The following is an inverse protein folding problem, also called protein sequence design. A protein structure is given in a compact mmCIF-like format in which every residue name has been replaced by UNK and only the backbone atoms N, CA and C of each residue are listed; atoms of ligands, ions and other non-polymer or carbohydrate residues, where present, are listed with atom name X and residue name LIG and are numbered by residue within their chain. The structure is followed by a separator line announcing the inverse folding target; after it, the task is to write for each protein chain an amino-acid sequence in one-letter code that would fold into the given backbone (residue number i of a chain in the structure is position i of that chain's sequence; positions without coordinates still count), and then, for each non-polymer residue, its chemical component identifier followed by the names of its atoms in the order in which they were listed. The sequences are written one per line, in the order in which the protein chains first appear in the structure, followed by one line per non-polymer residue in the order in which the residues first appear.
data_IF_914699419858
#
_entry.id   IF_914699419858
#
_cell.length_a   1.000
_cell.length_b   1.000
_cell.length_c   1.000
_cell.angle_alpha   90.00
_cell.angle_beta   90.00
_cell.angle_gamma   90.00
#
_symmetry.space_group_name_H-M   'P 1'
#
loop_
_entity.id
_entity.type
_entity.pdbx_description
1 polymer ?
#
# COMPACT_ATOMS: atom_id res chain seq x y z
N UNK A 1 -22.16 16.71 -33.07
CA UNK A 1 -22.00 17.42 -32.22
C UNK A 1 -22.35 16.58 -30.54
N UNK A 2 -21.80 16.58 -29.68
CA UNK A 2 -22.01 15.72 -28.45
C UNK A 2 -23.04 16.91 -27.59
N UNK A 3 -23.87 16.30 -26.92
CA UNK A 3 -25.15 16.56 -25.57
C UNK A 3 -23.91 17.25 -24.83
N UNK A 4 -24.56 17.66 -24.07
CA UNK A 4 -24.14 17.91 -21.96
C UNK A 4 -24.22 16.73 -21.35
N UNK A 5 -25.30 15.88 -21.73
CA UNK A 5 -25.78 14.67 -21.01
C UNK A 5 -24.62 13.44 -21.71
N UNK A 6 -24.69 13.08 -22.85
CA UNK A 6 -23.65 12.67 -23.31
C UNK A 6 -21.85 12.75 -22.97
N UNK A 7 -21.61 14.01 -22.80
CA UNK A 7 -20.28 14.17 -22.18
C UNK A 7 -20.29 13.93 -20.61
N UNK A 8 -21.35 13.96 -19.88
CA UNK A 8 -21.85 13.38 -18.09
C UNK A 8 -21.48 12.01 -18.56
N UNK A 9 -22.36 10.94 -19.07
CA UNK A 9 -22.47 10.14 -18.68
C UNK A 9 -21.14 9.69 -19.46
N UNK A 10 -19.92 9.67 -20.49
CA UNK A 10 -18.89 9.30 -20.60
C UNK A 10 -17.83 9.87 -19.67
N UNK A 11 -17.88 11.02 -19.51
CA UNK A 11 -17.27 11.48 -17.74
C UNK A 11 -17.17 10.36 -16.74
N UNK A 12 -18.48 10.34 -16.39
CA UNK A 12 -19.20 8.79 -15.04
C UNK A 12 -18.29 7.74 -15.63
N UNK A 13 -19.03 7.09 -16.74
CA UNK A 13 -18.33 5.98 -17.16
C UNK A 13 -16.16 5.71 -17.57
N UNK A 14 -15.41 6.93 -17.96
CA UNK A 14 -14.25 7.15 -17.32
C UNK A 14 -13.73 6.69 -16.07
N UNK A 15 -14.95 7.66 -15.29
CA UNK A 15 -14.53 7.51 -13.45
C UNK A 15 -14.59 6.35 -12.99
N UNK A 16 -15.60 5.73 -13.39
CA UNK A 16 -16.12 4.27 -12.96
C UNK A 16 -14.63 3.51 -13.54
N UNK A 17 -14.11 3.75 -14.94
CA UNK A 17 -13.22 2.90 -15.63
C UNK A 17 -12.03 2.81 -14.08
N UNK A 18 -11.95 4.24 -13.91
CA UNK A 18 -10.63 4.78 -13.16
C UNK A 18 -10.32 3.76 -12.21
N UNK A 19 -11.82 3.49 -11.30
CA UNK A 19 -11.61 2.76 -10.34
C UNK A 19 -11.30 1.46 -10.30
N UNK A 20 -11.60 0.70 -11.41
CA UNK A 20 -11.73 -0.33 -11.66
C UNK A 20 -10.43 -1.15 -11.74
N UNK A 21 -10.07 0.33 -12.77
CA UNK A 21 -8.44 0.16 -12.63
C UNK A 21 -7.23 -0.16 -11.79
N UNK A 22 -8.07 0.70 -10.82
CA UNK A 22 -6.84 0.62 -9.34
C UNK A 22 -7.17 -0.36 -8.85
N UNK A 23 -8.16 -0.63 -8.09
CA UNK A 23 -8.67 -1.71 -8.14
C UNK A 23 -7.65 -3.45 -8.20
N UNK A 24 -8.20 -3.28 -9.68
CA UNK A 24 -7.52 -3.97 -10.44
C UNK A 24 -5.82 -4.09 -10.61
N UNK A 25 -4.83 -3.23 -10.33
CA UNK A 25 -3.57 -2.97 -10.36
C UNK A 25 -3.85 -3.83 -8.18
N UNK A 26 -4.26 -3.28 -7.82
CA UNK A 26 -4.46 -3.59 -5.92
C UNK A 26 -4.03 -4.97 -6.01
N UNK A 27 -4.82 -5.40 -6.52
CA UNK A 27 -5.25 -7.28 -6.60
C UNK A 27 -4.30 -7.83 -7.51
N UNK A 28 -3.61 -7.21 -8.22
CA UNK A 28 -2.46 -7.98 -9.10
C UNK A 28 -1.44 -7.61 -8.00
N UNK A 29 -0.83 -6.32 -7.27
CA UNK A 29 -0.06 -6.43 -6.50
C UNK A 29 -0.13 -7.17 -5.83
N UNK A 30 -1.20 -7.69 -4.86
CA UNK A 30 -1.16 -8.32 -3.83
C UNK A 30 -0.86 -9.56 -4.33
N UNK A 31 -1.42 -9.78 -5.31
CA UNK A 31 -1.29 -12.04 -5.76
C UNK A 31 0.13 -11.80 -6.45
N UNK A 32 0.99 -10.93 -6.83
CA UNK A 32 1.93 -11.08 -7.02
C UNK A 32 3.23 -11.37 -6.16
N UNK A 33 2.94 -10.06 -5.32
CA UNK A 33 3.93 -9.76 -4.19
C UNK A 33 3.83 -10.38 -2.64
N UNK A 34 5.00 -10.92 -2.57
CA UNK A 34 5.00 -11.36 -1.36
C UNK A 34 5.22 -10.58 -0.08
N UNK A 35 5.92 -9.38 -0.24
CA UNK A 35 6.13 -8.48 0.43
C UNK A 35 4.54 -7.67 0.70
N UNK A 36 3.67 -7.91 -0.15
CA UNK A 36 2.60 -7.23 0.12
C UNK A 36 1.74 -8.31 0.92
N UNK A 37 1.60 -9.50 0.46
CA UNK A 37 0.81 -10.55 1.83
C UNK A 37 1.69 -10.44 3.47
N UNK A 38 2.47 -9.86 3.30
CA UNK A 38 2.78 -10.06 4.26
C UNK A 38 2.38 -8.59 4.91
N UNK A 39 2.41 -7.21 4.65
CA UNK A 39 1.86 -6.08 5.21
C UNK A 39 0.70 -6.36 5.04
N UNK A 40 -0.42 -7.12 4.20
CA UNK A 40 -1.46 -7.83 4.38
C UNK A 40 -1.87 -8.59 5.77
N UNK A 41 -1.26 -9.13 5.73
CA UNK A 41 -1.15 -9.88 6.97
C UNK A 41 -1.04 -9.35 8.48
N UNK A 42 0.04 -8.30 8.14
CA UNK A 42 0.46 -7.62 9.32
C UNK A 42 -0.82 -7.07 10.10
N UNK A 43 -1.73 -6.11 9.05
CA UNK A 43 -2.73 -5.53 8.89
C UNK A 43 -3.72 -5.86 10.07
N UNK A 44 -4.24 -7.40 9.27
CA UNK A 44 -5.40 -8.01 9.96
C UNK A 44 -4.89 -8.66 11.37
N UNK A 45 -3.87 -9.02 11.59
CA UNK A 45 -3.37 -9.29 13.20
C UNK A 45 -3.36 -7.41 13.99
N UNK A 46 -2.71 -6.81 13.60
CA UNK A 46 -3.02 -5.62 14.30
C UNK A 46 -4.58 -5.12 14.44
N UNK A 47 -5.60 -5.58 13.65
CA UNK A 47 -7.01 -5.00 13.56
C UNK A 47 -6.86 -5.92 15.00
N UNK A 48 -6.89 -7.19 15.14
CA UNK A 48 -6.90 -8.08 15.92
C UNK A 48 -6.77 -7.86 17.57
N UNK A 49 -5.51 -7.96 17.38
CA UNK A 49 -4.93 -7.00 18.65
C UNK A 49 -5.55 -5.70 19.51
N UNK A 50 -5.76 -5.04 18.09
CA UNK A 50 -6.96 -3.78 18.61
C UNK A 50 -7.97 -3.89 19.08
N UNK A 51 -8.74 -4.65 18.90
CA UNK A 51 -9.80 -5.36 19.39
C UNK A 51 -9.57 -6.06 21.05
N UNK A 52 -8.64 -7.00 20.99
CA UNK A 52 -8.59 -7.84 21.93
C UNK A 52 -7.98 -6.81 23.21
N UNK A 53 -7.21 -5.99 22.50
CA UNK A 53 -6.46 -4.94 23.80
C UNK A 53 -7.40 -3.76 23.53
N UNK A 54 -8.68 -4.01 23.31
CA UNK A 54 -9.29 -2.44 23.24
C UNK A 54 -8.75 -1.43 23.26
N UNK A 55 -7.94 -0.99 22.20
CA UNK A 55 -7.32 0.55 21.68
C UNK A 55 -8.60 1.71 21.43
N UNK A 56 -7.83 2.59 22.14
CA UNK A 56 -8.45 3.92 21.87
C UNK A 56 -9.17 4.12 20.63
N UNK A 57 -9.70 5.30 20.50
CA UNK A 57 -10.32 5.77 19.14
C UNK A 57 -9.04 6.71 18.19
N UNK A 58 -8.14 7.20 19.16
CA UNK A 58 -6.94 7.98 19.01
C UNK A 58 -6.25 6.65 17.89
N UNK A 59 -5.81 5.33 18.75
CA UNK A 59 -4.56 4.62 18.28
C UNK A 59 -5.77 3.82 17.24
N UNK A 60 -6.66 3.67 17.41
CA UNK A 60 -7.38 2.91 15.68
C UNK A 60 -7.16 4.07 14.76
N UNK A 61 -6.68 5.27 14.82
CA UNK A 61 -6.80 6.46 14.13
C UNK A 61 -5.63 6.19 13.41
N UNK A 62 -4.32 6.32 14.15
CA UNK A 62 -3.13 5.96 14.38
C UNK A 62 -2.73 5.01 13.31
N UNK A 63 -3.05 3.89 13.80
CA UNK A 63 -3.25 2.20 13.20
C UNK A 63 -3.84 2.44 11.78
N UNK A 64 -4.62 2.67 11.22
CA UNK A 64 -5.36 2.93 9.97
C UNK A 64 -4.34 4.05 8.94
N UNK A 65 -4.20 5.20 9.56
CA UNK A 65 -3.46 6.22 8.94
C UNK A 65 -2.09 5.35 8.55
N UNK A 66 -1.03 4.11 9.43
CA UNK A 66 0.14 3.58 9.13
C UNK A 66 -0.73 2.47 8.18
N UNK A 67 -1.94 2.18 8.36
CA UNK A 67 -2.13 0.61 7.00
C UNK A 67 -1.80 1.34 5.75
N UNK A 68 -2.42 2.26 5.78
CA UNK A 68 -2.93 3.24 4.47
C UNK A 68 -1.20 3.62 3.50
N UNK A 69 -0.86 4.12 4.78
CA UNK A 69 0.74 4.68 3.94
C UNK A 69 1.85 3.42 3.88
N UNK A 70 2.05 2.50 4.41
CA UNK A 70 2.57 1.22 4.49
C UNK A 70 2.27 0.22 3.13
N UNK A 71 0.94 0.39 3.11
CA UNK A 71 0.39 -0.56 1.89
C UNK A 71 0.51 0.52 0.53
N UNK A 72 0.66 1.68 0.22
CA UNK A 72 0.68 2.75 -0.61
C UNK A 72 2.13 2.88 -1.07
N UNK A 73 2.99 2.77 -0.14
CA UNK A 73 3.99 2.49 -0.76
C UNK A 73 4.63 0.98 -1.10
N UNK A 74 4.28 0.29 -0.83
CA UNK A 74 4.12 -1.43 -1.64
C UNK A 74 4.08 -1.28 -2.42
N UNK A 75 2.65 -0.37 -2.79
CA UNK A 75 2.05 -0.54 -4.35
C UNK A 75 2.98 0.57 -5.44
N UNK A 76 3.29 1.38 -4.93
CA UNK A 76 4.66 2.95 -5.09
C UNK A 76 5.69 1.45 -5.84
N UNK A 77 6.45 0.72 -4.66
CA UNK A 77 7.33 0.06 -5.05
C UNK A 77 7.33 -0.64 -6.27
N UNK A 78 5.92 -1.74 -6.06
CA UNK A 78 5.78 -2.44 -7.38
C UNK A 78 5.79 -2.40 -8.83
N UNK A 79 5.07 -0.71 -8.79
CA UNK A 79 4.87 -0.06 -10.01
C UNK A 79 6.48 0.67 -10.54
N UNK A 80 7.27 0.92 -9.43
CA UNK A 80 8.65 1.19 -9.88
C UNK A 80 9.44 0.10 -10.25
N UNK A 81 9.56 -1.39 -9.66
CA UNK A 81 10.03 -2.44 -9.91
C UNK A 81 9.50 -3.04 -11.72
N UNK A 82 8.08 -2.60 -11.95
CA UNK A 82 7.72 -3.23 -12.91
C UNK A 82 8.42 -1.95 -14.33
N UNK A 83 7.98 -0.73 -13.49
CA UNK A 83 8.76 0.41 -14.63
C UNK A 83 10.30 0.25 -15.24
N UNK A 84 10.66 -0.32 -14.09
CA UNK A 84 12.57 -0.47 -14.20
C UNK A 84 12.48 -1.48 -14.68
N UNK A 85 11.84 -2.57 -14.46
CA UNK A 85 12.15 -4.15 -15.51
C UNK A 85 11.89 -3.83 -17.11
N UNK A 86 10.75 -2.81 -17.42
CA UNK A 86 10.32 -2.87 -18.65
C UNK A 86 11.20 -1.86 -19.57
N UNK A 87 12.11 -1.13 -18.37
CA UNK A 87 13.27 -0.36 -19.49
C UNK A 87 14.28 -0.70 -19.44
N UNK A 88 14.99 -1.42 -18.07
CA UNK A 88 16.26 -2.46 -18.55
C UNK A 88 15.85 -3.81 -17.68
N UNK A 89 15.88 -4.58 -18.82
CA UNK A 89 15.45 -6.42 -18.28
C UNK A 89 16.43 -6.65 -17.81
N UNK A 90 17.97 -6.17 -18.03
CA UNK A 90 18.87 -6.96 -17.93
C UNK A 90 19.64 -6.26 -16.67
N UNK A 91 21.05 -7.08 -15.74
CA UNK A 91 21.52 -6.82 -14.88
C UNK A 91 22.06 -5.82 -14.84
N UNK A 92 21.50 -4.43 -13.60
CA UNK A 92 22.06 -3.03 -14.37
C UNK A 92 22.36 -2.28 -12.93
N UNK A 93 23.44 -2.04 -12.75
CA UNK A 93 23.49 -0.96 -11.29
C UNK A 93 22.79 -0.04 -11.04
N UNK A 94 22.29 0.88 -12.35
CA UNK A 94 21.94 2.01 -11.50
C UNK A 94 20.35 1.28 -11.55
N UNK A 95 19.98 0.61 -12.55
CA UNK A 95 18.50 -0.07 -12.22
C UNK A 95 18.27 -0.87 -11.11
N UNK A 96 18.93 -1.36 -10.28
CA UNK A 96 19.17 -1.94 -8.78
C UNK A 96 19.25 -1.18 -8.11
N UNK A 97 19.67 0.03 -8.21
CA UNK A 97 19.68 1.00 -7.26
C UNK A 97 18.59 1.56 -6.99
N UNK A 98 17.73 1.63 -8.03
CA UNK A 98 16.33 2.29 -7.91
C UNK A 98 15.58 1.70 -7.37
N UNK A 99 15.53 0.10 -7.61
CA UNK A 99 14.73 -1.18 -7.04
C UNK A 99 14.86 -0.89 -5.76
N UNK A 100 16.29 -1.00 -5.25
CA UNK A 100 16.87 -0.81 -3.93
C UNK A 100 16.45 0.44 -2.97
N UNK A 101 16.54 1.48 -3.67
CA UNK A 101 15.60 2.71 -3.27
C UNK A 101 14.13 3.02 -2.81
N UNK A 102 13.47 1.97 -3.86
CA UNK A 102 12.12 2.04 -3.70
C UNK A 102 11.72 0.98 -2.45
N UNK A 103 12.52 0.17 -2.28
CA UNK A 103 12.39 -0.98 -1.44
C UNK A 103 12.73 -0.32 -0.22
N UNK A 104 13.99 0.49 -0.06
CA UNK A 104 14.09 1.46 0.95
C UNK A 104 12.94 1.94 1.65
N UNK A 105 12.17 3.20 0.90
CA UNK A 105 10.89 3.49 1.30
C UNK A 105 10.14 2.94 2.09
N UNK A 106 9.82 1.32 1.63
CA UNK A 106 8.86 0.59 2.23
C UNK A 106 9.49 0.43 3.46
N UNK A 107 10.75 0.01 3.51
CA UNK A 107 11.35 -0.60 5.15
C UNK A 107 11.78 0.51 5.60
N UNK A 108 11.54 1.75 5.52
CA UNK A 108 11.48 3.45 6.27
C UNK A 108 9.99 2.91 7.02
N UNK A 109 8.93 3.45 6.06
CA UNK A 109 8.20 2.91 6.80
C UNK A 109 7.52 1.96 7.54
N UNK A 110 7.71 0.55 7.26
CA UNK A 110 7.57 -0.28 8.14
C UNK A 110 7.90 -0.47 9.64
N UNK A 111 9.28 0.26 9.41
CA UNK A 111 10.05 0.18 10.93
C UNK A 111 9.56 1.26 11.73
N UNK A 112 9.12 2.27 11.32
CA UNK A 112 7.94 3.45 11.92
C UNK A 112 7.32 2.33 12.37
N UNK A 113 6.05 2.25 11.38
CA UNK A 113 5.17 1.52 11.66
C UNK A 113 5.38 0.48 12.99
N UNK A 114 6.59 -0.29 12.89
CA UNK A 114 7.03 -1.23 14.29
C UNK A 114 6.88 -0.33 15.21
N UNK A 115 7.83 0.75 15.17
CA UNK A 115 7.79 0.88 16.43
C UNK A 115 6.73 1.89 17.08
N UNK A 116 5.84 2.17 16.14
CA UNK A 116 4.38 2.89 16.86
C UNK A 116 3.65 1.86 17.12
N UNK A 117 3.61 0.51 16.48
CA UNK A 117 3.07 -0.29 17.31
C UNK A 117 3.25 -0.81 17.95
N UNK A 118 4.68 -0.54 18.60
CA UNK A 118 5.56 -1.39 19.82
C UNK A 118 5.08 -0.31 21.09
N UNK A 119 5.10 1.27 20.88
CA UNK A 119 4.45 2.16 21.55
C UNK A 119 2.96 1.77 22.14
N UNK A 120 2.05 1.31 21.10
CA UNK A 120 0.65 1.05 21.51
C UNK A 120 0.69 0.25 22.24
N UNK A 121 1.17 -1.40 21.68
CA UNK A 121 0.66 -2.50 22.12
C UNK A 121 1.76 -2.65 23.55
N UNK A 122 2.92 -2.41 23.28
CA UNK A 122 3.38 -3.36 24.36
C UNK A 122 3.14 -2.88 25.94
N UNK A 123 2.82 -1.47 26.45
CA UNK A 123 2.27 -1.26 27.51
C UNK A 123 0.82 -2.07 27.93
N UNK A 124 0.11 -2.70 26.77
CA UNK A 124 -0.89 -3.20 27.43
C UNK A 124 -0.38 -4.91 27.50
N UNK A 125 0.43 -5.25 26.67
CA UNK A 125 0.72 -6.65 26.89
C UNK A 125 1.19 -6.71 28.47
N UNK A 126 2.04 -6.07 28.55
CA UNK A 126 3.29 -6.28 30.08
C UNK A 126 2.56 -4.98 30.82
#
# INVERSE_FOLDING_TARGET
MISRSEVFIKGAKNLINSFKYAFWGIYKSFKSERNMKIHCLAVILIIILGFVYQISMIEWYICFMLFGVVISAELFNTAIETVVNMVMPYKNEKAGLAKDIAAGAVLVLAIVAAIIGGFIFIPKIF
#
